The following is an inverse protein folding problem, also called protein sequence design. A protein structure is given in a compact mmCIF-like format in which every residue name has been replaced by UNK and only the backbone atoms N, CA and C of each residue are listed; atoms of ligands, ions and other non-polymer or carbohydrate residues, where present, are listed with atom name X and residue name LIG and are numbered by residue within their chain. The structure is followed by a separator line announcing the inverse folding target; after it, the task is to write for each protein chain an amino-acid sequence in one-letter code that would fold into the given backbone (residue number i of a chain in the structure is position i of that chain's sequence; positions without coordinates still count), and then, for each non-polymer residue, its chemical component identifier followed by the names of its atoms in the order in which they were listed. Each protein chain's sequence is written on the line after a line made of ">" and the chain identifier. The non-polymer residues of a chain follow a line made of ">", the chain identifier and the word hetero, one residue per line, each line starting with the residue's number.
data_IF_314918596148
#
_entry.id   IF_314918596148
#
_cell.length_a   1.000
_cell.length_b   1.000
_cell.length_c   1.000
_cell.angle_alpha   90.00
_cell.angle_beta   90.00
_cell.angle_gamma   90.00
#
_symmetry.space_group_name_H-M   'P 1'
#
loop_
_entity.id
_entity.type
_entity.pdbx_description
1 polymer ?
#
# COMPACT_ATOMS: atom_id res chain seq x y z
N UNK A 1 -23.46 1.94 -25.65
CA UNK A 1 -22.36 0.93 -24.67
C UNK A 1 -21.22 1.67 -23.77
N UNK A 2 -21.29 2.38 -23.43
CA UNK A 2 -19.98 3.12 -22.68
C UNK A 2 -19.02 1.89 -21.78
N UNK A 3 -17.63 1.41 -22.29
CA UNK A 3 -17.09 1.07 -22.08
C UNK A 3 -16.38 1.07 -20.84
N UNK A 4 -16.93 0.71 -19.66
CA UNK A 4 -16.53 1.04 -18.38
C UNK A 4 -15.09 0.76 -17.84
N UNK A 5 -13.98 1.29 -18.41
CA UNK A 5 -12.56 0.86 -18.42
C UNK A 5 -12.21 0.56 -16.81
N UNK A 6 -11.76 1.37 -15.80
CA UNK A 6 -12.22 0.58 -14.34
C UNK A 6 -13.06 -0.42 -13.65
N UNK A 7 -14.33 -0.86 -14.31
CA UNK A 7 -14.63 -2.09 -13.99
C UNK A 7 -14.16 -3.56 -15.32
N UNK A 8 -13.66 -2.91 -15.99
CA UNK A 8 -12.59 -3.84 -17.30
C UNK A 8 -11.58 -3.99 -16.55
N UNK A 9 -10.87 -3.20 -15.96
CA UNK A 9 -9.34 -3.45 -15.07
C UNK A 9 -9.11 -4.25 -13.98
N UNK A 10 -10.51 -3.62 -13.44
CA UNK A 10 -10.71 -4.07 -11.59
C UNK A 10 -9.67 -3.84 -11.04
N UNK A 11 -9.37 -4.54 -10.03
CA UNK A 11 -8.47 -4.17 -9.12
C UNK A 11 -6.92 -4.57 -9.20
N UNK A 12 -7.03 -4.95 -10.49
CA UNK A 12 -5.38 -5.73 -11.08
C UNK A 12 -4.56 -4.08 -11.01
N UNK A 13 -4.85 -2.96 -11.62
CA UNK A 13 -3.73 -1.65 -11.75
C UNK A 13 -4.16 -0.98 -10.23
N UNK A 14 -4.85 -1.44 -9.48
CA UNK A 14 -4.77 -0.88 -8.33
C UNK A 14 -3.70 -1.33 -7.08
N UNK A 15 -3.28 -2.65 -7.50
CA UNK A 15 -2.74 -3.61 -6.71
C UNK A 15 -1.45 -3.60 -7.26
N UNK A 16 -1.22 -3.48 -8.64
CA UNK A 16 0.29 -2.88 -9.37
C UNK A 16 0.67 -2.05 -8.49
N UNK A 17 -0.33 -0.61 -8.48
CA UNK A 17 0.07 0.51 -8.16
C UNK A 17 1.01 0.28 -6.29
N UNK A 18 0.04 -0.15 -5.65
CA UNK A 18 0.34 -0.55 -4.58
C UNK A 18 1.20 -1.45 -3.75
N UNK A 19 1.89 -2.72 -4.83
CA UNK A 19 2.96 -3.10 -4.64
C UNK A 19 4.14 -2.29 -5.11
N UNK A 20 4.16 -1.38 -6.01
CA UNK A 20 5.23 -0.58 -6.25
C UNK A 20 5.71 -0.07 -5.11
N UNK A 21 4.71 0.57 -4.76
CA UNK A 21 4.61 1.75 -3.42
C UNK A 21 5.59 0.86 -2.44
N UNK A 22 4.78 -0.34 -2.26
CA UNK A 22 5.48 -1.26 -0.93
C UNK A 22 6.96 -1.50 -1.46
N UNK A 23 7.32 -1.81 -2.42
CA UNK A 23 8.74 -1.97 -2.95
C UNK A 23 9.18 -1.05 -2.33
N UNK A 24 9.26 0.15 -2.93
CA UNK A 24 9.89 1.55 -1.97
C UNK A 24 9.97 1.45 -0.71
N UNK A 25 9.21 1.39 -0.13
CA UNK A 25 9.23 1.24 1.63
C UNK A 25 9.69 -0.04 1.99
N UNK A 26 9.91 -1.24 1.71
CA UNK A 26 10.67 -2.44 2.19
C UNK A 26 12.05 -2.33 1.01
N UNK A 27 12.35 -1.68 0.07
CA UNK A 27 13.91 -1.17 -0.29
C UNK A 27 14.20 0.12 0.74
N UNK A 28 13.80 0.99 1.40
CA UNK A 28 13.65 1.74 2.76
C UNK A 28 14.56 1.37 3.75
N UNK A 29 13.29 0.30 4.23
CA UNK A 29 13.94 -0.50 5.56
C UNK A 29 15.25 -1.69 5.13
N UNK A 30 15.52 -2.20 4.02
CA UNK A 30 16.58 -2.92 3.84
C UNK A 30 17.76 -2.08 4.13
N UNK A 31 18.07 -0.82 3.42
CA UNK A 31 19.07 0.53 3.01
C UNK A 31 19.07 0.74 4.28
N UNK A 32 18.39 0.62 5.53
CA UNK A 32 18.63 1.43 6.64
C UNK A 32 18.70 0.20 7.72
N UNK A 33 18.78 -1.06 7.06
CA UNK A 33 19.01 -2.58 8.11
C UNK A 33 20.07 -2.07 8.89
N UNK A 34 21.29 -1.31 8.83
CA UNK A 34 22.46 -1.04 9.65
C UNK A 34 22.34 0.08 10.25
N UNK A 35 21.45 1.07 10.27
CA UNK A 35 20.84 2.58 10.94
C UNK A 35 20.72 2.28 12.38
N UNK A 36 21.29 2.95 12.97
CA UNK A 36 20.93 2.96 14.27
C UNK A 36 19.84 3.43 14.51
N UNK A 37 18.83 3.08 15.51
CA UNK A 37 17.59 3.53 15.98
C UNK A 37 15.96 3.54 15.05
N UNK A 38 16.68 3.29 13.70
CA UNK A 38 15.70 2.76 12.85
C UNK A 38 14.52 2.09 12.85
N UNK A 39 13.31 2.79 12.34
CA UNK A 39 11.81 1.64 12.45
C UNK A 39 11.33 1.23 11.07
N UNK A 40 11.10 0.35 11.27
CA UNK A 40 10.98 -0.41 9.64
C UNK A 40 9.11 -0.10 9.67
N UNK A 41 8.77 0.34 8.67
CA UNK A 41 7.12 0.81 8.10
C UNK A 41 6.90 -0.20 7.32
N UNK A 42 5.63 -0.69 6.83
CA UNK A 42 5.32 -1.44 5.90
C UNK A 42 3.72 -1.33 5.61
N UNK A 43 3.03 -1.29 4.62
CA UNK A 43 1.21 -0.88 4.51
C UNK A 43 0.98 -2.21 4.14
N UNK A 44 -0.44 -2.09 5.28
CA UNK A 44 -1.18 -3.38 5.07
C UNK A 44 -2.21 -3.15 3.56
N UNK A 45 -2.23 -4.09 2.59
CA UNK A 45 -2.93 -3.90 1.79
C UNK A 45 -4.35 -4.47 1.71
N UNK A 46 -4.38 -4.65 3.02
CA UNK A 46 -5.87 -5.00 3.11
C UNK A 46 -6.73 -3.86 3.68
N UNK A 47 -6.24 -3.14 4.34
CA UNK A 47 -6.52 -2.17 4.62
C UNK A 47 -6.83 -0.41 3.62
N UNK A 48 -6.12 -0.92 2.79
CA UNK A 48 -6.07 -0.06 1.47
C UNK A 48 -7.22 -0.10 1.05
N UNK A 49 -7.22 -1.26 0.82
CA UNK A 49 -8.43 -2.47 -0.33
C UNK A 49 -9.82 -1.56 0.10
N UNK A 50 -9.83 -1.89 1.49
CA UNK A 50 -11.14 -2.02 2.40
C UNK A 50 -11.54 -0.17 2.42
N UNK A 51 -10.41 1.05 2.45
CA UNK A 51 -10.46 2.22 2.51
C UNK A 51 -11.09 2.51 1.16
N UNK A 52 -10.72 2.26 0.21
CA UNK A 52 -10.62 2.47 -1.21
C UNK A 52 -12.36 1.82 -1.59
N UNK A 53 -12.57 0.88 -0.88
CA UNK A 53 -14.24 0.31 -1.08
C UNK A 53 -14.91 1.02 -0.12
N UNK A 54 -14.83 1.65 0.99
CA UNK A 54 -15.33 2.31 1.87
C UNK A 54 -15.95 4.13 1.61
N UNK A 55 -14.77 4.51 0.64
CA UNK A 55 -15.49 5.62 0.50
C UNK A 55 -16.95 6.23 0.02
N UNK A 56 -17.18 4.85 -0.24
CA UNK A 56 -19.17 5.10 -0.60
C UNK A 56 -19.55 5.15 0.79
N UNK A 57 -19.24 4.75 2.31
CA UNK A 57 -19.90 4.46 3.25
C UNK A 57 -19.33 4.98 4.75
N UNK A 58 -18.71 5.72 4.56
CA UNK A 58 -17.65 6.74 5.71
C UNK A 58 -17.85 7.57 5.50
N UNK A 59 -18.66 8.42 6.38
CA UNK A 59 -18.76 9.87 6.24
C UNK A 59 -17.72 9.83 7.06
N UNK A 60 -16.85 11.01 7.29
CA UNK A 60 -15.89 10.86 8.22
C UNK A 60 -16.18 11.61 9.14
N UNK A 61 -16.11 11.29 10.43
CA UNK A 61 -16.74 11.09 12.24
C UNK A 61 -15.28 12.59 12.42
N UNK A 62 -15.87 13.80 12.43
CA UNK A 62 -15.23 14.76 12.69
C UNK A 62 -15.43 14.75 14.02
N UNK A 63 -14.29 14.85 14.78
CA UNK A 63 -14.08 15.53 16.23
C UNK A 63 -14.36 16.99 16.31
N UNK A 64 -15.83 17.29 16.57
CA UNK A 64 -16.08 18.96 17.45
C UNK A 64 -14.92 19.30 18.11
N UNK A 65 -13.84 20.00 17.56
CA UNK A 65 -13.14 20.84 18.57
C UNK A 65 -13.92 21.95 19.54
N UNK A 66 -14.00 22.52 20.99
CA UNK A 66 -14.91 23.11 21.20
C UNK A 66 -14.05 24.06 22.06
N UNK A 67 -12.62 23.99 21.98
CA UNK A 67 -11.84 25.02 22.31
C UNK A 67 -10.09 24.62 21.84
N UNK A 68 -9.74 25.81 21.52
CA UNK A 68 -8.15 26.36 21.21
C UNK A 68 -7.21 25.40 21.84
N UNK A 69 -7.27 24.82 22.32
CA UNK A 69 -6.38 23.67 23.35
C UNK A 69 -6.76 22.51 22.68
N UNK A 70 -7.47 22.50 22.65
CA UNK A 70 -7.87 20.90 22.01
C UNK A 70 -7.09 20.26 21.18
N UNK A 71 -6.91 19.31 21.15
CA UNK A 71 -5.71 18.31 19.81
C UNK A 71 -6.70 18.43 18.71
N UNK A 72 -6.35 19.59 18.03
CA UNK A 72 -6.87 19.15 16.68
C UNK A 72 -6.45 17.91 16.09
N UNK A 73 -7.21 17.10 15.14
CA UNK A 73 -6.61 16.30 13.98
C UNK A 73 -5.91 17.06 12.98
N UNK A 74 -4.83 17.14 13.94
CA UNK A 74 -3.87 17.54 12.26
C UNK A 74 -3.38 16.90 11.47
N UNK A 75 -4.42 17.23 10.65
CA UNK A 75 -4.30 15.70 9.10
C UNK A 75 -3.27 14.99 9.34
N UNK A 76 -3.02 13.86 9.41
CA UNK A 76 -1.79 13.15 9.55
C UNK A 76 -1.05 13.62 8.62
N UNK A 77 0.17 14.00 8.33
CA UNK A 77 1.07 13.81 7.32
C UNK A 77 1.82 12.71 6.76
N UNK A 78 0.28 11.87 6.09
CA UNK A 78 0.46 10.54 5.70
C UNK A 78 -0.67 10.12 4.56
N UNK A 79 -0.67 10.84 4.27
CA UNK A 79 -1.74 10.68 2.51
C UNK A 79 -0.76 10.27 1.43
N UNK A 80 0.36 10.53 1.24
CA UNK A 80 1.16 10.24 -0.25
C UNK A 80 0.84 8.91 -0.48
N UNK A 81 0.36 8.34 0.20
CA UNK A 81 0.66 6.55 -0.04
C UNK A 81 -1.09 6.10 0.27
N UNK A 82 -1.73 6.92 0.35
CA UNK A 82 -3.37 6.59 1.02
C UNK A 82 -3.68 5.30 1.42
N UNK A 83 -2.74 5.04 1.94
CA UNK A 83 -2.86 4.12 3.49
C UNK A 83 -2.20 4.31 5.01
N UNK A 84 -3.01 4.36 5.97
CA UNK A 84 -1.64 4.73 6.91
C UNK A 84 -0.53 3.84 7.34
N UNK A 85 0.59 4.40 6.96
CA UNK A 85 2.30 3.84 7.31
C UNK A 85 2.35 3.25 8.64
N UNK A 86 2.21 1.53 8.77
CA UNK A 86 1.99 1.35 10.30
C UNK A 86 3.86 0.90 10.32
N UNK A 87 4.16 1.21 11.53
CA UNK A 87 5.36 0.94 12.22
C UNK A 87 4.78 -0.66 12.24
N UNK A 88 5.94 -1.45 12.02
CA UNK A 88 6.40 -2.41 12.27
C UNK A 88 6.46 -3.26 13.42
N UNK A 89 5.73 -4.09 14.19
CA UNK A 89 6.50 -4.78 15.51
C UNK A 89 7.37 -5.79 15.24
N UNK A 90 8.72 -5.31 15.85
CA UNK A 90 9.88 -6.07 16.01
C UNK A 90 9.32 -7.39 16.43
N UNK A 91 10.07 -9.01 15.67
CA UNK A 91 10.14 -10.31 16.75
C UNK A 91 10.95 -10.26 17.32
N UNK A 92 12.29 -9.66 17.23
CA UNK A 92 13.53 -9.61 17.29
C UNK A 92 13.98 -7.92 17.68
N UNK A 93 14.00 -7.47 18.84
CA UNK A 93 14.72 -6.04 19.01
C UNK A 93 16.68 -5.99 18.66
N UNK A 94 16.72 -5.49 18.10
CA UNK A 94 18.08 -5.62 17.88
C UNK A 94 18.85 -4.58 19.25
N UNK A 95 19.98 -4.47 19.60
CA UNK A 95 21.01 -3.72 21.18
C UNK A 95 21.34 -2.55 20.28
N UNK A 96 20.95 -2.43 19.69
CA UNK A 96 21.36 -0.58 18.53
C UNK A 96 19.65 -0.28 18.84
N UNK A 97 18.41 -0.73 19.05
CA UNK A 97 16.99 -0.19 19.24
C UNK A 97 16.64 -0.08 17.54
N UNK A 98 17.69 -0.61 16.82
CA UNK A 98 16.90 -0.75 15.32
C UNK A 98 16.08 -1.75 15.08
N UNK A 99 14.46 -1.79 14.14
CA UNK A 99 13.44 -2.69 14.23
C UNK A 99 13.51 -3.39 13.17
N UNK A 100 14.08 -3.08 11.96
CA UNK A 100 14.68 -4.02 10.45
C UNK A 100 15.39 -5.36 11.00
N UNK A 101 14.56 -6.45 10.33
CA UNK A 101 15.67 -7.46 10.21
C UNK A 101 15.84 -7.42 8.77
N UNK A 102 17.14 -7.59 8.51
CA UNK A 102 17.23 -8.03 7.08
C UNK A 102 16.82 -8.60 6.27
N UNK A 103 16.84 -10.04 6.75
CA UNK A 103 16.27 -11.40 6.24
C UNK A 103 15.17 -11.10 5.93
N UNK A 104 13.93 -11.19 7.13
CA UNK A 104 12.65 -10.81 7.18
C UNK A 104 11.93 -9.66 5.82
N UNK A 105 12.98 -8.28 5.68
CA UNK A 105 12.45 -7.36 5.14
C UNK A 105 13.00 -8.01 3.80
N UNK A 106 13.77 -8.99 3.29
CA UNK A 106 14.26 -9.59 2.21
C UNK A 106 13.11 -10.45 1.33
N UNK A 107 13.10 -11.12 2.73
CA UNK A 107 11.75 -11.92 1.99
C UNK A 107 10.51 -11.49 1.87
N UNK A 108 10.62 -10.16 2.36
CA UNK A 108 8.81 -9.56 2.25
C UNK A 108 8.96 -9.06 1.04
N UNK A 109 10.44 -8.34 0.42
CA UNK A 109 10.62 -7.69 -0.88
C UNK A 109 10.25 -8.73 -1.78
N UNK A 110 11.24 -9.87 -1.80
CA UNK A 110 10.79 -11.15 -3.23
C UNK A 110 9.37 -11.43 -2.69
N UNK A 111 8.80 -11.99 -1.80
CA UNK A 111 7.15 -11.83 -1.56
C UNK A 111 6.74 -10.92 -2.87
N UNK A 112 6.73 -9.52 -2.25
CA UNK A 112 6.16 -8.31 -3.06
C UNK A 112 6.24 -8.53 -4.33
N UNK A 113 7.30 -8.85 -4.95
CA UNK A 113 8.27 -8.92 -6.39
C UNK A 113 6.92 -10.09 -7.03
N UNK A 114 7.11 -11.46 -6.52
CA UNK A 114 6.34 -12.01 -7.12
C UNK A 114 4.29 -11.48 -7.28
N UNK A 115 4.30 -10.78 -6.14
CA UNK A 115 2.79 -10.32 -6.22
C UNK A 115 2.40 -9.57 -7.09
N UNK A 116 3.70 -8.74 -7.94
CA UNK A 116 3.58 -7.60 -8.72
C UNK A 116 3.29 -8.40 -9.92
N UNK A 117 4.07 -9.21 -10.15
CA UNK A 117 4.20 -10.08 -11.67
C UNK A 117 2.68 -10.73 -12.06
N UNK A 118 2.53 -11.53 -10.54
CA UNK A 118 0.84 -11.98 -10.98
C UNK A 118 0.09 -10.80 -11.28
N UNK A 119 0.04 -9.81 -10.48
CA UNK A 119 -0.95 -8.75 -10.53
C UNK A 119 -0.72 -7.87 -12.22
N UNK A 120 0.58 -7.67 -12.69
CA UNK A 120 1.15 -7.29 -14.03
C UNK A 120 0.47 -8.18 -14.94
N UNK A 121 0.77 -9.95 -14.63
CA UNK A 121 0.45 -10.89 -15.70
C UNK A 121 -1.66 -10.80 -16.06
N UNK A 122 -1.70 -10.53 -14.71
CA UNK A 122 -3.57 -10.12 -14.81
C UNK A 122 -3.91 -9.00 -15.90
N UNK A 123 -2.91 -8.13 -15.22
CA UNK A 123 -3.62 -6.95 -15.86
C UNK A 123 -3.18 -6.35 -17.28
N UNK A 124 -2.20 -7.03 -17.91
CA UNK A 124 -1.88 -7.57 -19.54
C UNK A 124 -2.62 -8.60 -19.89
N UNK A 125 -3.14 -9.71 -19.35
CA UNK A 125 -4.83 -10.56 -19.81
C UNK A 125 -5.88 -9.61 -20.05
N UNK A 126 -6.06 -8.53 -18.85
CA UNK A 126 -7.31 -8.06 -19.40
C UNK A 126 -7.68 -7.05 -20.55
N UNK A 127 -6.04 -6.17 -20.64
CA UNK A 127 -6.06 -5.34 -21.57
C UNK A 127 -5.99 -6.32 -23.02
N UNK A 128 -5.22 -7.67 -23.36
CA UNK A 128 -5.61 -7.95 -24.28
C UNK A 128 -7.06 -8.85 -24.55
N UNK A 129 -7.83 -9.12 -23.81
CA UNK A 129 -8.82 -9.38 -23.62
C UNK A 129 -10.42 -8.65 -24.06
N UNK A 130 -9.75 -7.09 -23.93
CA UNK A 130 -9.95 -5.98 -23.99
C UNK A 130 -9.89 -5.60 -25.51
N UNK A 131 -8.57 -5.79 -25.89
CA UNK A 131 -8.13 -5.00 -27.46
C UNK A 131 -8.89 -5.97 -28.93
N UNK A 132 -8.86 -7.14 -28.07
CA UNK A 132 -9.57 -8.50 -28.98
C UNK A 132 -11.39 -8.49 -28.87
N UNK A 133 -11.61 -8.14 -27.96
CA UNK A 133 -13.25 -7.53 -28.21
C UNK A 133 -13.52 -6.15 -29.02
N UNK A 134 -12.49 -5.32 -28.82
CA UNK A 134 -12.72 -4.02 -29.77
C UNK A 134 -12.35 -4.69 -31.12
N UNK A 135 -11.66 -5.92 -31.84
CA UNK A 135 -11.53 -6.05 -32.73
C UNK A 135 -12.56 -6.96 -33.10
N UNK A 136 -13.06 -7.45 -32.29
CA UNK A 136 -14.66 -8.69 -32.83
C UNK A 136 -13.64 -10.14 -33.06
N UNK A 137 -12.24 -10.78 -33.08
CA UNK A 137 -11.91 -11.55 -32.73
C UNK A 137 -12.33 -12.61 -31.52
#
# INVERSE_FOLDING_TARGET
>A
MSINFEKALGSAERALIFRSQRAEILSNNIANADTPNFKSRDLDFSTVLASQTKETAASPFFLKTTNVKHITEQESAGDIYGGALLYSTPAQPAIDQNTVDQQVEIAKYTENGIRFDAAFTRLNGAFKGLLKALRGD
#
